data_IF_232284175172
#
_entry.id   IF_232284175172
#
_cell.length_a   1.000
_cell.length_b   1.000
_cell.length_c   1.000
_cell.angle_alpha   90.00
_cell.angle_beta   90.00
_cell.angle_gamma   90.00
#
_symmetry.space_group_name_H-M   'P 1'
#
loop_
_entity.id
_entity.type
_entity.pdbx_description
1 polymer ?
#
# COMPACT_ATOMS: atom_id res chain seq x y z
N UNK A 1 -24.65 -18.10 11.28
CA UNK A 1 -23.95 -19.13 12.11
C UNK A 1 -22.61 -19.31 12.34
N UNK A 2 -21.32 -18.39 12.79
CA UNK A 2 -20.29 -18.22 12.85
C UNK A 2 -19.82 -19.30 12.55
N UNK A 3 -19.62 -20.53 11.70
CA UNK A 3 -19.07 -21.52 12.21
C UNK A 3 -17.25 -21.66 11.98
N UNK A 4 -16.81 -22.45 13.10
CA UNK A 4 -14.98 -22.48 12.91
C UNK A 4 -14.92 -23.35 12.39
N UNK A 5 -14.20 -22.91 11.10
CA UNK A 5 -13.55 -23.23 9.97
C UNK A 5 -11.74 -23.42 10.46
N UNK A 6 -11.54 -24.75 9.48
CA UNK A 6 -9.69 -25.06 9.18
C UNK A 6 -9.16 -24.11 8.83
N UNK A 7 -9.55 -23.62 7.28
CA UNK A 7 -9.34 -22.81 6.15
C UNK A 7 -10.27 -22.08 5.60
N UNK A 8 -9.47 -20.90 5.32
CA UNK A 8 -10.39 -19.43 4.71
C UNK A 8 -9.97 -18.98 3.27
N UNK A 9 -10.82 -18.38 2.21
CA UNK A 9 -10.41 -18.09 0.82
C UNK A 9 -10.27 -16.97 1.07
N UNK A 10 -9.63 -16.70 -0.25
CA UNK A 10 -10.38 -15.34 -0.67
C UNK A 10 -11.53 -14.72 -0.84
N UNK A 11 -11.95 -13.57 -0.46
CA UNK A 11 -12.88 -13.23 -0.56
C UNK A 11 -13.74 -13.51 0.92
N UNK A 12 -13.47 -14.13 2.07
CA UNK A 12 -13.89 -14.32 2.90
C UNK A 12 -14.09 -12.83 4.54
N UNK A 13 -14.94 -13.05 4.77
CA UNK A 13 -14.78 -12.25 5.92
C UNK A 13 -14.59 -13.20 6.93
N UNK A 14 -13.60 -13.03 8.30
CA UNK A 14 -12.96 -14.51 9.06
C UNK A 14 -12.60 -13.25 10.26
N UNK A 15 -12.95 -14.11 11.30
CA UNK A 15 -12.34 -13.49 12.85
C UNK A 15 -11.07 -14.29 13.07
N UNK A 16 -10.64 -14.01 13.48
CA UNK A 16 -8.87 -14.57 13.57
C UNK A 16 -8.46 -14.06 14.94
N UNK A 17 -8.04 -14.87 16.02
CA UNK A 17 -7.70 -15.40 16.89
C UNK A 17 -5.86 -15.76 17.04
N UNK A 18 -5.32 -14.59 17.11
CA UNK A 18 -3.70 -14.29 17.12
C UNK A 18 -3.11 -14.69 18.70
N UNK A 19 -2.23 -15.60 18.68
CA UNK A 19 -1.64 -16.09 20.34
C UNK A 19 -0.05 -15.29 20.29
N UNK A 20 -0.26 -14.17 21.25
CA UNK A 20 1.51 -13.17 21.26
C UNK A 20 1.08 -12.31 20.64
N UNK A 21 0.15 -12.00 20.12
CA UNK A 21 -0.13 -10.34 19.50
C UNK A 21 -0.56 -9.69 20.61
N UNK A 22 0.25 -8.38 20.63
CA UNK A 22 -0.28 -6.91 21.39
C UNK A 22 -1.44 -6.28 20.23
N UNK A 23 -2.49 -5.99 21.05
CA UNK A 23 -3.88 -5.81 20.84
C UNK A 23 -3.75 -3.96 20.25
N UNK A 24 -2.30 -3.33 20.79
CA UNK A 24 -1.91 -2.44 20.54
C UNK A 24 -1.57 -1.93 18.62
N UNK A 25 -1.04 -3.11 18.29
CA UNK A 25 -0.22 -3.36 16.99
C UNK A 25 -1.20 -3.60 16.19
N UNK A 26 -2.43 -4.23 16.39
CA UNK A 26 -3.44 -4.17 15.66
C UNK A 26 -4.72 -3.22 14.94
N UNK A 27 -3.87 -2.14 14.37
CA UNK A 27 -4.86 -0.98 14.20
C UNK A 27 -5.64 -0.83 12.23
N UNK A 28 -6.93 -0.59 12.42
CA UNK A 28 -7.41 -0.43 10.74
C UNK A 28 -6.55 -0.77 9.68
N UNK A 29 -5.61 -0.40 9.46
CA UNK A 29 -4.47 -0.42 8.62
C UNK A 29 -3.27 -1.54 8.89
N UNK A 30 -3.43 -2.75 9.89
CA UNK A 30 -2.53 -3.57 9.88
C UNK A 30 -2.82 -4.11 8.79
N UNK A 31 -1.48 -4.94 7.84
CA UNK A 31 -1.68 -6.44 7.20
C UNK A 31 -1.25 -7.31 8.37
N UNK A 32 -2.33 -8.37 7.63
CA UNK A 32 -1.44 -9.90 8.49
C UNK A 32 -1.05 -10.32 7.12
N UNK A 33 0.07 -10.94 7.36
CA UNK A 33 0.75 -11.67 6.22
C UNK A 33 1.49 -13.34 6.70
N UNK A 34 1.60 -14.30 5.66
CA UNK A 34 2.30 -15.27 6.18
C UNK A 34 3.87 -14.57 6.27
N UNK A 35 4.83 -14.93 7.13
CA UNK A 35 6.14 -14.74 7.16
C UNK A 35 6.98 -15.27 6.02
N UNK A 36 7.63 -14.97 5.32
CA UNK A 36 8.85 -15.07 4.61
C UNK A 36 9.50 -16.86 5.08
N UNK A 37 9.21 -17.78 4.20
CA UNK A 37 9.47 -18.86 4.48
C UNK A 37 10.67 -18.98 3.95
N UNK A 38 11.78 -19.79 4.12
CA UNK A 38 13.18 -20.54 3.68
C UNK A 38 13.15 -21.99 4.02
N UNK A 39 13.08 -22.65 3.27
CA UNK A 39 13.84 -24.31 3.73
C UNK A 39 15.16 -24.65 2.40
N UNK A 40 16.03 -24.80 2.66
CA UNK A 40 17.02 -25.04 2.04
C UNK A 40 17.30 -26.35 1.51
N UNK A 41 16.52 -27.45 2.41
CA UNK A 41 16.50 -29.26 2.43
C UNK A 41 15.58 -29.32 1.34
N UNK A 42 14.11 -28.83 1.30
CA UNK A 42 13.33 -28.63 0.55
C UNK A 42 13.72 -27.64 -0.79
N UNK A 43 14.64 -26.81 -1.24
CA UNK A 43 14.82 -25.81 -1.76
C UNK A 43 13.68 -25.20 -2.47
N UNK A 44 13.01 -24.71 -1.21
CA UNK A 44 12.01 -23.57 -1.17
C UNK A 44 12.06 -22.26 -0.53
N UNK A 45 11.83 -21.34 -1.61
CA UNK A 45 11.91 -19.90 -0.96
C UNK A 45 10.42 -19.21 -0.91
N UNK A 46 9.71 -18.76 -0.28
CA UNK A 46 8.77 -18.45 -0.23
C UNK A 46 8.76 -16.60 0.14
N UNK A 47 8.88 -15.69 -0.13
CA UNK A 47 9.59 -14.63 -0.16
C UNK A 47 7.92 -13.38 0.56
N UNK A 48 8.42 -12.47 1.35
CA UNK A 48 7.27 -11.91 2.17
C UNK A 48 6.01 -11.40 0.67
N UNK A 49 4.83 -11.58 1.35
CA UNK A 49 3.86 -11.08 -0.04
C UNK A 49 3.77 -9.41 -0.04
N UNK A 50 4.29 -8.91 0.97
CA UNK A 50 4.36 -7.33 0.44
C UNK A 50 5.51 -6.58 0.07
N UNK A 51 5.98 -5.82 -0.64
CA UNK A 51 6.95 -4.56 -0.47
C UNK A 51 6.96 -3.61 0.39
N UNK A 52 7.96 -3.16 0.89
CA UNK A 52 7.75 -2.39 1.82
C UNK A 52 8.53 -0.92 1.14
N UNK A 53 7.57 0.77 0.77
CA UNK A 53 8.20 1.14 0.58
C UNK A 53 8.46 2.34 1.13
N UNK A 54 9.54 3.01 1.15
CA UNK A 54 9.55 4.00 2.09
C UNK A 54 9.89 5.44 1.31
N UNK A 55 10.05 5.37 -0.24
CA UNK A 55 10.04 5.71 -1.41
C UNK A 55 9.77 5.13 -2.45
N UNK A 56 8.38 5.87 -3.67
CA UNK A 56 8.11 5.22 -4.51
C UNK A 56 8.31 6.04 -5.72
N UNK A 57 8.26 5.40 -7.06
CA UNK A 57 7.95 6.00 -8.45
C UNK A 57 6.36 5.71 -8.45
N UNK A 58 5.68 6.72 -8.53
CA UNK A 58 4.28 6.99 -8.76
C UNK A 58 3.35 7.07 -10.44
N UNK A 59 3.06 6.72 -11.20
CA UNK A 59 2.85 6.37 -12.33
C UNK A 59 1.40 7.20 -12.48
N UNK A 60 0.92 8.15 -11.99
CA UNK A 60 -0.18 8.68 -11.75
C UNK A 60 -1.00 8.65 -12.94
N UNK A 61 -2.38 8.15 -12.88
CA UNK A 61 -3.11 8.27 -14.27
C UNK A 61 -4.00 9.59 -13.37
N UNK A 62 -4.23 10.61 -14.05
CA UNK A 62 -4.83 11.85 -13.75
C UNK A 62 -6.61 11.67 -13.61
N UNK A 63 -7.05 12.14 -12.59
CA UNK A 63 -8.45 11.98 -12.36
C UNK A 63 -9.12 13.27 -13.72
N UNK A 64 -9.77 13.20 -14.91
CA UNK A 64 -9.90 14.17 -15.84
C UNK A 64 -11.21 15.55 -15.22
N UNK A 65 -10.94 15.25 -13.66
CA UNK A 65 -11.79 16.29 -13.43
C UNK A 65 -10.58 17.22 -12.58
N UNK A 66 -9.52 16.96 -12.16
CA UNK A 66 -8.35 17.52 -11.61
C UNK A 66 -8.27 18.58 -12.47
N UNK A 67 -7.80 19.99 -11.61
CA UNK A 67 -7.69 20.95 -11.96
C UNK A 67 -6.04 21.32 -11.56
N UNK A 68 -5.59 20.93 -10.75
CA UNK A 68 -4.29 20.92 -9.81
C UNK A 68 -2.85 19.77 -10.58
N UNK A 69 -2.14 20.69 -10.90
CA UNK A 69 -0.92 20.13 -10.92
C UNK A 69 0.09 19.38 -10.09
N UNK A 70 0.36 18.18 -9.65
CA UNK A 70 1.22 17.79 -8.51
C UNK A 70 2.36 18.34 -8.67
N UNK A 71 3.67 19.22 -7.60
CA UNK A 71 4.69 19.85 -7.34
C UNK A 71 5.57 19.52 -6.43
N UNK A 72 6.46 19.22 -6.34
CA UNK A 72 7.45 19.23 -5.48
C UNK A 72 7.27 20.18 -4.19
N UNK A 73 7.45 19.15 -2.85
CA UNK A 73 6.80 19.77 -2.04
C UNK A 73 5.02 19.73 -1.38
N UNK A 74 4.46 19.11 -2.45
CA UNK A 74 3.11 18.89 -2.19
C UNK A 74 3.14 17.65 -1.16
N UNK A 75 1.84 17.97 -0.48
CA UNK A 75 1.44 16.50 0.11
C UNK A 75 0.32 15.61 -0.51
N UNK A 76 0.85 14.37 -0.71
CA UNK A 76 -0.33 13.55 -0.92
C UNK A 76 -0.68 12.33 0.08
N UNK A 77 -1.90 11.65 -0.35
CA UNK A 77 -2.17 10.34 0.57
C UNK A 77 -2.02 9.26 -0.60
N UNK A 78 -1.76 8.35 -0.12
CA UNK A 78 -1.69 6.70 -1.00
C UNK A 78 -2.87 6.30 -0.10
N UNK A 79 -3.96 5.79 -0.71
CA UNK A 79 -4.58 4.70 -0.12
C UNK A 79 -5.12 3.30 -1.05
N UNK A 80 -4.85 2.28 -0.24
CA UNK A 80 -4.72 1.13 -0.65
C UNK A 80 -4.76 0.46 0.14
N UNK A 81 -5.22 -0.99 -0.04
CA UNK A 81 -5.54 -1.84 1.07
C UNK A 81 -6.04 -1.12 2.38
N UNK A 82 -6.56 -0.32 2.53
CA UNK A 82 -7.12 0.30 4.25
C UNK A 82 -5.94 0.52 4.51
N UNK A 83 -4.51 1.00 3.93
CA UNK A 83 -3.70 1.86 4.19
C UNK A 83 -4.28 3.05 3.68
N UNK A 84 -4.11 4.03 4.51
CA UNK A 84 -4.06 6.21 4.48
C UNK A 84 -2.62 6.31 5.07
N UNK A 85 -1.44 6.30 4.27
CA UNK A 85 -0.39 7.07 4.04
C UNK A 85 0.28 8.16 3.59
N UNK A 86 0.07 9.31 4.48
CA UNK A 86 1.09 10.39 3.87
C UNK A 86 2.20 10.66 3.51
N UNK A 87 2.75 10.91 2.46
CA UNK A 87 3.69 11.27 1.32
C UNK A 87 4.05 12.70 0.71
N UNK A 88 5.63 13.22 0.58
CA UNK A 88 5.92 14.03 0.32
C UNK A 88 6.08 13.93 -1.59
N UNK A 89 6.17 14.76 -2.15
CA UNK A 89 6.20 14.51 -3.77
C UNK A 89 7.91 15.12 -3.53
N UNK A 90 8.28 14.50 -4.23
CA UNK A 90 10.21 14.59 -4.15
C UNK A 90 10.53 15.16 -5.75
N UNK A 91 10.32 14.63 -6.26
CA UNK A 91 10.05 15.28 -7.79
C UNK A 91 8.94 15.10 -9.18
N UNK A 92 9.08 15.45 -10.43
CA UNK A 92 7.64 15.48 -10.93
C UNK A 92 8.73 15.71 -11.90
N UNK A 93 8.27 14.34 -13.03
CA UNK A 93 9.06 13.90 -14.65
C UNK A 93 7.71 13.55 -15.65
N UNK A 94 7.30 14.47 -15.68
CA UNK A 94 6.09 14.41 -16.78
C UNK A 94 4.79 13.60 -15.95
N UNK A 95 4.64 12.35 -16.12
CA UNK A 95 3.53 11.64 -15.72
C UNK A 95 3.99 10.61 -14.18
N UNK A 96 5.46 10.52 -14.01
CA UNK A 96 5.98 10.34 -12.85
C UNK A 96 6.27 11.08 -11.99
N UNK A 97 5.77 10.55 -10.65
CA UNK A 97 6.21 11.17 -9.48
C UNK A 97 7.09 10.27 -8.35
N UNK A 98 8.09 10.91 -7.96
CA UNK A 98 8.82 10.29 -6.94
C UNK A 98 8.24 11.07 -5.37
N UNK A 99 7.99 9.75 -4.86
CA UNK A 99 6.85 10.38 -3.41
C UNK A 99 8.06 9.81 -1.93
N UNK A 100 8.14 10.54 -1.38
CA UNK A 100 8.67 10.21 0.25
C UNK A 100 7.43 9.48 1.07
N UNK A 101 7.25 8.83 1.66
CA UNK A 101 6.32 8.26 2.16
C UNK A 101 6.85 8.57 4.11
N UNK A 102 5.59 8.92 4.85
CA UNK A 102 6.06 9.80 6.52
C UNK A 102 6.40 8.41 6.69
N UNK A 103 5.73 7.45 6.43
CA UNK A 103 5.50 5.94 7.03
C UNK A 103 5.60 4.76 5.83
N UNK A 104 6.08 3.55 5.72
CA UNK A 104 5.95 3.11 4.76
C UNK A 104 5.15 2.44 4.49
N UNK A 105 4.70 2.75 3.17
CA UNK A 105 3.53 2.35 2.45
C UNK A 105 3.54 0.75 1.71
N UNK A 106 2.96 -0.07 2.15
CA UNK A 106 2.95 -1.80 1.89
C UNK A 106 2.57 -1.76 0.39
N UNK A 107 2.92 -2.69 -0.81
CA UNK A 107 2.33 -2.82 -1.76
C UNK A 107 2.31 -4.66 -1.91
N UNK A 108 1.43 -4.77 -2.44
CA UNK A 108 1.37 -6.11 -2.49
C UNK A 108 2.35 -7.00 -4.08
N UNK A 109 2.78 -7.81 -3.99
CA UNK A 109 3.97 -8.46 -4.78
C UNK A 109 3.68 -8.55 -5.84
N UNK A 110 2.71 -9.55 -5.73
CA UNK A 110 1.62 -10.33 -6.73
C UNK A 110 0.61 -9.48 -6.87
N UNK A 111 0.17 -9.19 -8.34
CA UNK A 111 -1.01 -8.28 -8.72
C UNK A 111 -1.36 -7.23 -7.78
N UNK A 112 -0.44 -6.13 -7.80
CA UNK A 112 -0.74 -4.83 -6.95
C UNK A 112 -1.94 -4.18 -7.43
N UNK A 113 -2.58 -4.02 -6.41
CA UNK A 113 -3.98 -2.59 -6.61
C UNK A 113 -3.60 -1.55 -6.89
N UNK A 114 -4.43 -1.55 -7.47
CA UNK A 114 -4.24 0.22 -8.20
C UNK A 114 -4.55 1.14 -6.96
N UNK A 115 -3.12 2.23 -6.78
CA UNK A 115 -3.06 3.29 -5.70
C UNK A 115 -3.85 4.38 -6.06
N UNK A 116 -5.21 4.60 -4.79
CA UNK A 116 -5.72 6.29 -4.83
C UNK A 116 -4.67 6.79 -4.45
N UNK A 117 -4.47 8.01 -5.19
CA UNK A 117 -3.61 9.49 -5.04
C UNK A 117 -4.79 10.32 -4.49
N UNK A 118 -4.93 10.97 -3.43
CA UNK A 118 -5.29 12.32 -3.20
C UNK A 118 -4.66 13.26 -2.42
N UNK A 119 -5.05 14.84 -2.99
CA UNK A 119 -4.56 15.78 -2.10
C UNK A 119 -5.71 16.35 -1.16
N UNK A 120 -5.73 16.16 0.11
CA UNK A 120 -6.93 16.56 1.26
C UNK A 120 -7.56 17.86 0.88
N UNK A 121 -6.04 19.02 0.40
CA UNK A 121 -6.65 20.09 0.47
C UNK A 121 -7.09 21.28 -0.88
N UNK A 122 -7.01 19.65 -2.07
CA UNK A 122 -7.53 20.14 -3.25
C UNK A 122 -8.83 20.02 -3.20
N UNK A 123 -9.57 20.56 -4.22
CA UNK A 123 -10.93 20.71 -4.87
C UNK A 123 -10.57 20.05 -6.37
N UNK A 124 -11.28 19.46 -6.97
CA UNK A 124 -11.48 18.03 -6.64
C UNK A 124 -10.31 16.97 -5.60
N UNK A 125 -10.44 16.72 -4.53
CA UNK A 125 -9.39 16.19 -3.67
C UNK A 125 -8.57 14.57 -4.02
N UNK A 126 -9.16 13.87 -5.12
CA UNK A 126 -8.96 12.69 -5.97
C UNK A 126 -7.86 13.66 -6.92
N UNK A 127 -6.74 12.90 -6.60
CA UNK A 127 -5.37 13.34 -7.87
C UNK A 127 -5.72 12.24 -8.95
N UNK A 128 -5.62 11.10 -8.72
CA UNK A 128 -5.87 10.39 -9.95
C UNK A 128 -5.73 8.10 -9.27
N UNK A 129 -5.27 7.65 -10.47
CA UNK A 129 -5.21 6.21 -9.47
C UNK A 129 -3.81 6.11 -9.81
N UNK A 130 -2.77 5.52 -9.43
CA UNK A 130 -1.89 5.00 -9.75
C UNK A 130 -0.97 3.81 -9.91
N UNK A 131 0.07 3.39 -10.41
CA UNK A 131 0.87 2.66 -10.39
C UNK A 131 1.85 2.65 -9.34
N UNK A 132 2.02 1.83 -8.53
CA UNK A 132 3.56 2.39 -7.02
C UNK A 132 4.76 1.54 -7.04
N UNK A 133 5.65 1.49 -7.74
CA UNK A 133 6.88 0.57 -7.75
C UNK A 133 7.68 1.38 -6.38
N UNK A 134 8.64 0.38 -5.98
CA UNK A 134 9.84 0.77 -5.09
C UNK A 134 10.72 1.38 -5.67
N UNK A 135 10.98 2.75 -4.97
CA UNK A 135 12.18 3.64 -5.66
C UNK A 135 13.12 2.90 -4.91
N UNK A 136 14.26 2.12 -5.66
CA UNK A 136 15.68 2.48 -4.86
C UNK A 136 16.33 3.52 -4.84
N UNK A 137 16.89 2.95 -3.28
CA UNK A 137 17.51 4.64 -2.52
C UNK A 137 18.50 5.13 -3.05
#
# INVERSE_FOLDING_TARGET
MDDDVEVASAGDRVGLALRNANEDHLTGSTIIVHPPVEDKRANLSVPLAVEQHARSTVSLRTSPFQKRVLAPGDVVHASVDLQFVVGRVATVNAEELTVDWDQPLFIRKEQPPSVLIAQLDSKPRIMGSAVVTAADG
#
